data_IF_225429987150
#
_entry.id   IF_225429987150
#
_cell.length_a   1.000
_cell.length_b   1.000
_cell.length_c   1.000
_cell.angle_alpha   90.00
_cell.angle_beta   90.00
_cell.angle_gamma   90.00
#
_symmetry.space_group_name_H-M   'P 1'
#
loop_
_entity.id
_entity.type
_entity.pdbx_description
1 polymer ?
#
# COMPACT_ATOMS: atom_id res chain seq x y z
N UNK A 1 -42.30 8.34 -44.64
CA UNK A 1 -42.65 7.26 -43.90
C UNK A 1 -40.94 6.98 -43.64
N UNK A 2 -40.30 7.64 -43.83
CA UNK A 2 -38.41 7.50 -43.93
C UNK A 2 -37.66 8.54 -43.30
N UNK A 3 -37.98 9.15 -42.72
CA UNK A 3 -37.33 10.35 -41.63
C UNK A 3 -37.47 10.42 -39.78
N UNK A 4 -38.06 9.02 -39.90
CA UNK A 4 -38.48 9.25 -38.27
C UNK A 4 -37.15 7.78 -37.44
N UNK A 5 -36.26 7.30 -38.11
CA UNK A 5 -35.84 6.07 -37.87
C UNK A 5 -34.32 6.44 -37.89
N UNK A 6 -33.64 7.91 -37.92
CA UNK A 6 -32.39 8.53 -37.64
C UNK A 6 -32.27 9.07 -36.38
N UNK A 7 -33.33 9.18 -35.44
CA UNK A 7 -33.16 9.79 -34.25
C UNK A 7 -32.93 8.92 -33.29
N UNK A 8 -32.94 7.61 -33.21
CA UNK A 8 -33.15 6.39 -31.78
C UNK A 8 -31.15 6.23 -31.81
N UNK A 9 -30.65 6.44 -32.75
CA UNK A 9 -29.00 6.05 -33.05
C UNK A 9 -28.14 7.47 -32.08
N UNK A 10 -28.59 8.17 -32.19
CA UNK A 10 -27.74 9.34 -31.82
C UNK A 10 -27.91 9.89 -29.80
N UNK A 11 -29.09 8.68 -29.30
CA UNK A 11 -29.49 9.00 -28.04
C UNK A 11 -28.28 8.01 -27.33
N UNK A 12 -28.11 6.83 -28.20
CA UNK A 12 -27.37 5.66 -27.10
C UNK A 12 -25.91 6.33 -27.39
N UNK A 13 -25.36 6.83 -27.41
CA UNK A 13 -23.96 7.39 -27.79
C UNK A 13 -23.47 8.13 -26.95
N UNK A 14 -24.58 8.91 -26.04
CA UNK A 14 -24.28 9.63 -25.22
C UNK A 14 -24.47 8.71 -23.54
N UNK A 15 -24.44 7.53 -23.29
CA UNK A 15 -24.72 6.66 -21.70
C UNK A 15 -23.56 6.28 -22.22
N UNK A 16 -22.28 5.90 -22.80
CA UNK A 16 -21.09 5.21 -22.50
C UNK A 16 -20.10 6.35 -21.65
N UNK A 17 -20.39 7.09 -21.47
CA UNK A 17 -19.89 8.55 -20.97
C UNK A 17 -19.71 8.28 -18.70
N UNK A 18 -20.69 7.58 -18.79
CA UNK A 18 -21.01 8.10 -17.52
C UNK A 18 -20.58 6.50 -15.85
N UNK A 19 -18.85 5.93 -16.45
CA UNK A 19 -19.13 4.81 -15.75
C UNK A 19 -17.48 4.28 -15.80
N UNK A 20 -16.56 5.49 -15.70
CA UNK A 20 -15.21 5.88 -15.42
C UNK A 20 -15.21 6.96 -14.43
N UNK A 21 -15.97 6.51 -13.14
CA UNK A 21 -16.00 7.37 -12.37
C UNK A 21 -13.96 6.71 -11.42
N UNK A 22 -13.00 7.07 -12.20
CA UNK A 22 -11.44 7.25 -11.69
C UNK A 22 -11.71 7.46 -10.32
N UNK A 23 -10.98 6.29 -9.63
CA UNK A 23 -11.37 6.58 -7.92
C UNK A 23 -10.58 7.78 -7.64
N UNK A 24 -10.68 8.35 -6.38
CA UNK A 24 -9.65 9.36 -5.97
C UNK A 24 -8.76 8.64 -6.15
N UNK A 25 -7.40 9.88 -5.43
CA UNK A 25 -6.22 9.27 -5.33
C UNK A 25 -6.35 8.73 -3.68
N UNK A 26 -7.12 8.87 -3.08
CA UNK A 26 -7.54 8.96 -1.51
C UNK A 26 -8.21 7.34 -1.56
N UNK A 27 -9.22 7.54 -2.42
CA UNK A 27 -9.74 6.03 -2.11
C UNK A 27 -9.18 5.01 -3.03
N UNK A 28 -7.77 4.73 -3.93
CA UNK A 28 -7.27 4.47 -4.37
C UNK A 28 -6.01 3.74 -3.35
N UNK A 29 -5.86 4.77 -2.58
CA UNK A 29 -4.77 4.51 -1.53
C UNK A 29 -5.17 3.77 -0.24
N UNK A 30 -6.63 3.92 -0.02
CA UNK A 30 -7.40 3.37 1.07
C UNK A 30 -7.59 1.79 0.66
N UNK A 31 -8.07 1.36 -0.66
CA UNK A 31 -7.87 -0.02 -1.09
C UNK A 31 -6.51 -1.00 -1.29
N UNK A 32 -5.81 -0.18 -1.58
CA UNK A 32 -4.15 -0.62 -1.92
C UNK A 32 -3.68 -0.84 -0.58
N UNK A 33 -3.85 0.13 0.14
CA UNK A 33 -2.82 -0.03 2.33
C UNK A 33 -3.24 -1.60 2.79
N UNK A 34 -4.55 -2.21 2.51
CA UNK A 34 -4.20 -3.27 3.35
C UNK A 34 -3.30 -4.40 2.77
N UNK A 35 -3.43 -4.35 1.22
CA UNK A 35 -2.70 -5.30 0.30
C UNK A 35 -1.18 -5.06 1.05
N UNK A 36 -0.80 -3.48 1.17
CA UNK A 36 0.73 -3.34 0.89
C UNK A 36 1.23 -3.62 2.48
N UNK A 37 0.09 -3.21 3.34
CA UNK A 37 0.61 -3.72 4.41
C UNK A 37 0.73 -5.58 5.27
N UNK A 38 -0.31 -5.79 4.42
CA UNK A 38 0.37 -7.70 4.43
C UNK A 38 1.29 -7.97 3.43
N UNK A 39 1.46 -7.51 2.37
CA UNK A 39 2.73 -7.97 1.68
C UNK A 39 3.97 -7.48 2.71
N UNK A 40 4.18 -6.57 3.17
CA UNK A 40 5.32 -5.84 3.72
C UNK A 40 5.36 -6.44 5.08
N UNK A 41 4.38 -7.02 5.66
CA UNK A 41 4.49 -7.77 7.03
C UNK A 41 4.55 -9.39 6.89
N UNK A 42 4.04 -9.56 5.51
CA UNK A 42 4.91 -11.24 5.20
C UNK A 42 6.09 -11.62 5.18
N UNK A 43 6.53 -10.53 3.74
CA UNK A 43 7.88 -10.27 3.54
C UNK A 43 8.59 -10.38 4.94
N UNK A 44 9.06 -9.23 5.70
CA UNK A 44 9.36 -8.86 7.25
C UNK A 44 9.44 -10.20 8.21
N UNK A 45 8.38 -10.44 8.08
CA UNK A 45 8.26 -11.82 9.04
C UNK A 45 9.29 -12.96 8.22
N UNK A 46 8.76 -13.12 7.40
CA UNK A 46 9.42 -14.48 6.53
C UNK A 46 11.00 -14.64 6.26
N UNK A 47 11.15 -13.17 5.87
CA UNK A 47 12.51 -13.12 5.23
C UNK A 47 13.45 -12.74 6.86
N UNK A 48 12.88 -12.62 8.25
CA UNK A 48 13.56 -12.40 9.90
C UNK A 48 13.40 -14.03 10.76
N UNK A 49 12.20 -14.07 10.08
CA UNK A 49 12.14 -15.76 10.70
C UNK A 49 13.22 -16.67 11.38
N UNK A 50 13.93 -16.88 10.16
CA UNK A 50 15.02 -17.98 10.77
C UNK A 50 16.04 -17.11 11.11
N UNK A 51 16.47 -15.60 11.81
CA UNK A 51 17.53 -14.88 12.43
C UNK A 51 16.42 -15.02 13.90
N UNK A 52 15.10 -14.74 13.81
CA UNK A 52 14.63 -14.64 15.17
C UNK A 52 14.24 -16.03 15.73
N UNK A 53 14.41 -17.29 15.16
CA UNK A 53 14.63 -18.35 15.46
C UNK A 53 15.80 -18.90 16.32
N UNK A 54 16.77 -17.86 15.65
CA UNK A 54 18.27 -18.06 16.29
C UNK A 54 18.57 -17.70 17.88
N UNK A 55 17.78 -16.54 17.59
CA UNK A 55 17.95 -15.50 18.97
C UNK A 55 17.57 -16.30 20.26
N UNK A 56 18.40 -16.08 21.67
CA UNK A 56 17.72 -16.81 23.01
C UNK A 56 16.27 -16.19 23.50
N UNK A 57 15.60 -16.90 23.67
CA UNK A 57 14.02 -17.02 24.25
C UNK A 57 14.49 -15.56 25.10
N UNK A 58 15.47 -15.45 25.60
CA UNK A 58 15.75 -14.00 26.90
C UNK A 58 15.77 -12.57 25.75
N UNK A 59 16.16 -12.40 24.20
CA UNK A 59 15.83 -11.73 23.70
C UNK A 59 14.50 -11.51 22.65
N UNK A 60 13.82 -12.23 22.79
CA UNK A 60 12.58 -12.04 21.94
C UNK A 60 11.70 -12.03 22.58
N UNK A 61 11.58 -11.69 23.52
CA UNK A 61 10.58 -10.64 24.74
C UNK A 61 11.30 -9.07 24.88
N UNK A 62 12.46 -8.96 24.12
CA UNK A 62 13.03 -7.17 23.66
C UNK A 62 12.51 -6.79 22.24
N UNK A 63 12.39 -7.90 21.54
CA UNK A 63 11.44 -7.77 19.91
C UNK A 63 10.47 -6.95 19.67
N UNK A 64 10.34 -5.82 19.16
CA UNK A 64 9.02 -5.11 19.17
C UNK A 64 7.69 -5.94 19.09
N UNK A 65 6.36 -5.42 19.46
CA UNK A 65 5.89 -6.49 19.79
C UNK A 65 4.92 -6.49 17.89
N UNK A 66 5.03 -5.70 17.33
CA UNK A 66 4.83 -6.13 15.94
C UNK A 66 5.50 -6.56 14.90
N UNK A 67 6.99 -7.73 15.44
CA UNK A 67 7.75 -7.93 14.79
C UNK A 67 7.45 -9.62 15.24
N UNK A 68 6.50 -9.98 16.19
CA UNK A 68 6.32 -11.18 16.70
C UNK A 68 5.38 -11.86 15.92
N UNK A 69 4.84 -11.26 15.29
CA UNK A 69 4.07 -11.93 14.63
C UNK A 69 2.93 -11.13 12.94
N UNK A 70 3.03 -11.73 12.23
CA UNK A 70 2.24 -11.31 11.08
C UNK A 70 1.16 -10.21 11.29
N UNK A 71 0.18 -10.88 12.33
CA UNK A 71 -1.13 -9.84 12.65
C UNK A 71 -0.60 -8.64 13.11
N UNK A 72 0.33 -9.21 14.38
CA UNK A 72 0.74 -7.90 15.44
C UNK A 72 1.78 -6.60 14.28
N UNK A 73 2.06 -7.10 12.65
CA UNK A 73 2.76 -6.40 12.07
C UNK A 73 1.42 -5.25 11.63
N UNK A 74 0.36 -6.19 10.84
CA UNK A 74 -0.58 -5.79 10.21
C UNK A 74 -1.47 -4.48 10.99
N UNK A 75 -1.60 -5.32 12.10
CA UNK A 75 -2.42 -4.49 12.88
C UNK A 75 -1.87 -3.18 13.36
N UNK A 76 -0.55 -2.71 13.31
CA UNK A 76 0.29 -1.69 13.79
C UNK A 76 0.41 -0.86 12.50
N UNK A 77 1.06 -1.52 11.76
CA UNK A 77 0.44 -0.42 10.60
C UNK A 77 -0.59 0.07 9.90
N UNK A 78 -1.69 -0.77 10.05
CA UNK A 78 -3.21 -0.53 10.25
C UNK A 78 -3.18 0.73 11.04
N UNK A 79 -3.05 0.19 12.26
CA UNK A 79 -3.17 2.00 12.80
C UNK A 79 -2.25 2.89 12.90
N UNK A 80 -0.92 2.77 12.44
CA UNK A 80 -0.30 3.94 11.51
C UNK A 80 -0.61 4.81 10.37
N UNK A 81 -1.36 3.95 9.74
CA UNK A 81 -1.95 4.19 8.35
C UNK A 81 -3.37 4.87 8.70
N UNK A 82 -4.20 4.22 9.88
CA UNK A 82 -5.18 5.42 10.02
C UNK A 82 -4.77 6.38 10.95
N UNK A 83 -3.75 6.27 11.60
CA UNK A 83 -3.21 7.94 12.27
C UNK A 83 -3.24 8.48 11.42
N UNK A 84 -2.15 8.13 10.74
CA UNK A 84 -1.22 8.97 9.18
C UNK A 84 -2.60 9.55 7.87
N UNK A 85 -3.79 8.94 8.14
CA UNK A 85 -5.21 9.28 7.81
C UNK A 85 -5.75 10.27 8.30
N UNK A 86 -6.02 10.29 9.35
CA UNK A 86 -6.51 11.58 10.11
C UNK A 86 -5.71 12.56 10.33
N UNK A 87 -4.28 12.45 10.50
CA UNK A 87 -3.10 13.86 10.22
C UNK A 87 -3.53 14.39 8.96
N UNK A 88 -3.70 14.36 7.66
CA UNK A 88 -3.61 14.19 6.44
C UNK A 88 -5.26 14.95 6.53
N UNK A 89 -6.41 14.31 7.03
CA UNK A 89 -7.36 15.28 6.95
C UNK A 89 -7.67 16.28 7.71
N UNK A 90 -7.02 16.64 8.98
CA UNK A 90 -6.29 17.54 9.66
C UNK A 90 -5.82 18.55 8.95
N UNK A 91 -4.73 18.34 8.37
CA UNK A 91 -3.89 19.50 8.00
C UNK A 91 -4.51 20.02 6.75
N UNK A 92 -5.34 19.00 6.11
CA UNK A 92 -6.03 19.53 4.85
C UNK A 92 -4.71 18.57 3.32
N UNK A 93 -3.93 18.08 3.89
CA UNK A 93 -3.06 17.38 2.87
C UNK A 93 -3.34 16.94 2.16
N UNK A 94 -3.66 16.66 1.08
CA UNK A 94 -4.11 16.16 -0.48
C UNK A 94 -3.14 14.61 -0.47
N UNK A 95 -3.60 13.80 -0.97
CA UNK A 95 -2.90 12.58 -1.26
C UNK A 95 -2.71 12.47 -2.94
N UNK A 96 -1.79 12.90 -3.69
CA UNK A 96 -1.75 12.87 -5.04
C UNK A 96 -1.39 11.51 -6.00
N UNK A 97 -1.65 11.53 -6.92
CA UNK A 97 -1.65 9.97 -7.78
C UNK A 97 -0.25 9.73 -7.77
N UNK A 98 0.68 10.78 -7.87
CA UNK A 98 1.91 9.98 -7.77
C UNK A 98 2.54 9.53 -6.03
N UNK A 99 1.55 10.07 -5.23
CA UNK A 99 2.15 8.73 -3.84
C UNK A 99 1.64 7.63 -3.90
N UNK A 100 0.66 7.81 -4.76
CA UNK A 100 -0.58 6.20 -4.83
C UNK A 100 0.69 5.36 -5.65
N UNK A 101 1.13 5.87 -6.61
CA UNK A 101 1.97 5.14 -7.58
C UNK A 101 3.13 4.70 -7.15
N UNK A 102 3.91 5.29 -6.28
CA UNK A 102 4.63 5.48 -5.39
C UNK A 102 4.46 3.91 -4.53
N UNK A 103 3.63 4.18 -3.67
CA UNK A 103 2.92 2.99 -2.97
C UNK A 103 2.88 2.04 -4.40
N UNK A 104 2.28 1.58 -5.26
CA UNK A 104 2.05 0.80 -5.89
C UNK A 104 3.18 0.20 -6.72
N UNK A 105 4.15 0.66 -6.90
CA UNK A 105 5.54 0.48 -7.00
C UNK A 105 6.03 -0.29 -6.08
N UNK A 106 6.13 0.52 -5.13
CA UNK A 106 6.94 -0.43 -3.57
C UNK A 106 6.52 -1.79 -2.98
N UNK A 107 4.90 -1.91 -3.46
CA UNK A 107 3.97 -3.03 -3.77
C UNK A 107 4.79 -4.14 -4.51
N UNK A 108 4.63 -3.55 -5.63
CA UNK A 108 4.92 -4.73 -7.21
C UNK A 108 6.61 -4.84 -6.79
N UNK A 109 7.72 -4.34 -6.28
CA UNK A 109 9.00 -4.27 -5.44
C UNK A 109 9.36 -5.32 -4.75
N UNK A 110 8.38 -5.24 -3.73
CA UNK A 110 8.52 -6.05 -2.31
C UNK A 110 8.31 -7.33 -2.67
N UNK A 111 7.24 -7.85 -3.59
CA UNK A 111 6.47 -8.90 -3.78
C UNK A 111 7.91 -9.79 -4.39
N UNK A 112 8.37 -9.08 -5.89
CA UNK A 112 9.53 -9.54 -6.27
C UNK A 112 10.89 -9.83 -5.24
N UNK A 113 11.16 -9.15 -4.43
CA UNK A 113 12.44 -8.85 -3.96
C UNK A 113 12.45 -10.03 -3.01
N UNK A 114 13.45 -10.52 -2.76
CA UNK A 114 14.11 -11.75 -2.31
C UNK A 114 14.76 -11.82 -0.51
N UNK A 115 14.46 -12.28 0.19
CA UNK A 115 15.18 -12.10 1.58
C UNK A 115 16.47 -11.64 1.35
N UNK A 116 17.04 -11.84 0.75
CA UNK A 116 18.45 -11.47 0.95
C UNK A 116 18.64 -10.03 0.53
N UNK A 117 18.05 -9.39 -0.16
CA UNK A 117 17.71 -8.06 -0.09
C UNK A 117 17.57 -7.41 1.12
N UNK A 118 16.28 -7.58 1.76
CA UNK A 118 15.84 -7.66 3.09
C UNK A 118 17.09 -7.33 4.30
N UNK A 119 18.10 -8.83 3.95
CA UNK A 119 19.06 -8.95 5.25
C UNK A 119 19.98 -7.70 5.09
N UNK A 120 20.13 -7.55 3.63
CA UNK A 120 21.44 -6.67 3.24
C UNK A 120 21.06 -4.93 3.23
N UNK A 121 19.07 -4.85 3.24
CA UNK A 121 19.49 -3.28 3.65
C UNK A 121 20.00 -2.65 4.60
N UNK A 122 21.13 -2.12 4.27
CA UNK A 122 21.91 -0.74 5.45
C UNK A 122 20.80 -0.15 5.52
N UNK A 123 20.26 0.42 7.17
CA UNK A 123 19.39 1.22 7.35
C UNK A 123 18.04 1.30 7.35
N UNK A 124 17.32 0.02 7.19
CA UNK A 124 15.81 -0.43 7.31
C UNK A 124 15.19 0.55 6.20
N UNK A 125 15.87 0.79 5.76
CA UNK A 125 15.48 0.95 4.27
C UNK A 125 14.38 -0.32 3.51
N UNK A 126 13.23 -0.10 3.29
CA UNK A 126 12.53 -1.24 2.51
C UNK A 126 12.87 -1.09 1.08
N UNK A 127 13.49 -2.00 -0.07
CA UNK A 127 13.66 -2.16 -0.98
C UNK A 127 12.66 -2.08 -2.00
N UNK A 128 13.10 -0.95 -3.05
CA UNK A 128 11.84 -0.84 -3.75
C UNK A 128 10.74 0.34 -3.14
N UNK A 129 10.96 0.85 -1.58
CA UNK A 129 10.08 2.09 -1.49
C UNK A 129 10.44 2.96 -1.13
N UNK A 130 11.74 3.22 -2.11
CA UNK A 130 12.37 4.31 -1.88
C UNK A 130 12.18 5.52 -1.79
N UNK A 131 11.34 5.76 -2.82
CA UNK A 131 10.15 7.05 -3.23
C UNK A 131 9.15 6.89 -2.17
N UNK A 132 8.75 6.64 -1.47
CA UNK A 132 8.16 6.79 -0.27
C UNK A 132 8.46 7.85 0.67
N UNK A 133 9.77 7.93 0.85
CA UNK A 133 10.60 8.60 1.33
C UNK A 133 10.63 9.75 1.55
N UNK A 134 10.26 10.65 0.18
CA UNK A 134 10.03 11.88 -0.08
C UNK A 134 8.70 12.33 -0.11
N UNK A 135 7.66 11.46 0.28
CA UNK A 135 6.43 12.04 1.34
C UNK A 135 6.14 11.93 2.20
N UNK A 136 7.54 11.29 2.53
CA UNK A 136 7.19 11.44 4.41
C UNK A 136 8.02 12.74 5.45
N UNK A 137 8.03 13.93 4.46
CA UNK A 137 8.29 14.74 5.58
C UNK A 137 7.37 16.10 5.77
#
# INVERSE_FOLDING_TARGET
>A
MKLLMASMAALVAFCFLADCKTKSPEERLKELAPKVQEVMCTKMIDCTKDEMAKLPPEYKNLMPAFMQSKESCTAFMKESFDKSQKQREERNEKVTPEMVDAFESCMASMEKTTCEAFKNSKGGAIPGCEKLSEFSK
#
